data_IF_161378339740
#
_entry.id   IF_161378339740
#
_cell.length_a   1.000
_cell.length_b   1.000
_cell.length_c   1.000
_cell.angle_alpha   90.00
_cell.angle_beta   90.00
_cell.angle_gamma   90.00
#
_symmetry.space_group_name_H-M   'P 1'
#
loop_
_entity.id
_entity.type
_entity.pdbx_description
1 polymer ?
#
# COMPACT_ATOMS: atom_id res chain seq x y z
N UNK A 1 -9.42 -10.34 22.40
CA UNK A 1 -10.62 -10.08 21.59
C UNK A 1 -9.33 -10.44 20.62
N UNK A 2 -9.16 -11.27 19.61
CA UNK A 2 -10.06 -12.58 19.57
C UNK A 2 -9.92 -12.62 18.01
N UNK A 3 -8.62 -13.61 17.54
CA UNK A 3 -8.68 -14.63 16.46
C UNK A 3 -8.70 -14.42 15.31
N UNK A 4 -9.03 -13.41 14.49
CA UNK A 4 -9.62 -13.06 12.98
C UNK A 4 -8.29 -12.20 11.88
N UNK A 5 -6.77 -12.77 12.87
CA UNK A 5 -5.95 -12.08 11.95
C UNK A 5 -5.24 -13.02 11.11
N UNK A 6 -6.16 -14.64 11.04
CA UNK A 6 -5.54 -15.52 10.72
C UNK A 6 -5.54 -15.91 9.80
N UNK A 7 -6.05 -15.20 8.36
CA UNK A 7 -6.45 -15.88 7.08
C UNK A 7 -5.64 -14.49 5.96
N UNK A 8 -4.05 -14.82 6.04
CA UNK A 8 -3.51 -14.14 4.98
C UNK A 8 -2.96 -15.19 4.24
N UNK A 9 -4.33 -14.90 3.01
CA UNK A 9 -3.96 -15.93 1.61
C UNK A 9 -2.71 -15.47 1.17
N UNK A 10 -1.65 -16.13 1.37
CA UNK A 10 -0.36 -16.16 0.76
C UNK A 10 -0.57 -16.60 -0.70
N UNK A 11 -0.52 -15.65 -2.07
CA UNK A 11 -0.31 -15.98 -3.25
C UNK A 11 0.65 -16.06 -3.82
N UNK A 12 1.22 -17.59 -3.68
CA UNK A 12 2.73 -17.51 -4.43
C UNK A 12 2.46 -17.52 -6.00
N UNK A 13 2.84 -16.17 -6.48
CA UNK A 13 3.25 -16.68 -8.10
C UNK A 13 4.90 -17.04 -8.41
N UNK A 14 4.55 -17.84 -9.48
CA UNK A 14 5.72 -18.96 -10.17
C UNK A 14 5.62 -17.73 -10.91
N UNK A 15 6.77 -17.43 -11.52
CA UNK A 15 7.41 -16.55 -12.74
C UNK A 15 8.80 -17.30 -13.53
N UNK A 16 8.82 -17.26 -14.52
CA UNK A 16 9.90 -17.39 -15.32
C UNK A 16 11.04 -16.52 -15.06
N UNK A 17 12.13 -16.70 -14.65
CA UNK A 17 13.24 -16.29 -14.67
C UNK A 17 14.01 -15.52 -15.43
N UNK A 18 13.80 -15.90 -16.79
CA UNK A 18 13.59 -14.99 -17.88
C UNK A 18 12.86 -13.34 -18.04
N UNK A 19 11.56 -13.69 -17.28
CA UNK A 19 10.99 -12.44 -17.43
C UNK A 19 10.94 -11.61 -15.76
N UNK A 20 11.71 -11.73 -15.28
CA UNK A 20 12.39 -10.86 -13.84
C UNK A 20 13.04 -9.41 -14.06
N UNK A 21 14.00 -9.85 -15.02
CA UNK A 21 14.40 -8.43 -15.33
C UNK A 21 13.23 -7.32 -15.80
N UNK A 22 12.63 -7.64 -16.66
CA UNK A 22 11.68 -6.34 -16.96
C UNK A 22 10.73 -6.04 -15.89
N UNK A 23 10.12 -7.36 -14.95
CA UNK A 23 9.63 -6.63 -13.61
C UNK A 23 9.99 -5.94 -13.12
N UNK A 24 11.68 -5.54 -12.89
CA UNK A 24 12.14 -4.28 -11.90
C UNK A 24 11.73 -3.17 -12.65
N UNK A 25 12.02 -3.02 -14.23
CA UNK A 25 11.43 -1.46 -14.64
C UNK A 25 9.84 -1.12 -14.28
N UNK A 26 8.98 -2.40 -14.54
CA UNK A 26 7.82 -2.31 -14.14
C UNK A 26 7.41 -2.05 -13.20
N UNK A 27 7.72 -2.18 -11.96
CA UNK A 27 7.48 -1.91 -10.43
C UNK A 27 8.02 -1.08 -10.08
N UNK A 28 9.14 -0.07 -10.97
CA UNK A 28 9.31 1.26 -10.66
C UNK A 28 8.37 2.13 -10.83
N UNK A 29 7.30 1.83 -11.92
CA UNK A 29 6.37 2.89 -12.08
C UNK A 29 5.10 2.72 -11.38
N UNK A 30 5.13 1.86 -10.76
CA UNK A 30 4.16 1.73 -9.41
C UNK A 30 2.80 0.72 -10.14
N UNK A 31 2.00 0.09 -9.67
CA UNK A 31 0.49 -0.63 -9.42
C UNK A 31 -0.62 0.34 -9.55
N UNK A 32 -1.22 0.07 -10.47
CA UNK A 32 -3.14 0.29 -10.68
C UNK A 32 -3.44 -0.42 -9.81
N UNK A 33 -4.40 -0.68 -8.57
CA UNK A 33 -5.21 -1.20 -7.91
C UNK A 33 -6.62 -0.76 -7.79
N UNK A 34 -7.39 -1.69 -7.87
CA UNK A 34 -8.69 -1.90 -7.62
C UNK A 34 -9.36 -1.63 -5.73
N UNK A 35 -9.53 -0.05 -5.94
CA UNK A 35 -9.88 0.19 -4.14
C UNK A 35 -11.34 1.11 -4.03
N UNK A 36 -11.82 0.99 -3.12
CA UNK A 36 -13.07 1.66 -2.55
C UNK A 36 -13.02 3.49 -2.23
N UNK A 37 -13.63 3.97 -3.05
CA UNK A 37 -12.94 5.49 -3.35
C UNK A 37 -13.77 6.27 -2.05
N UNK A 38 -13.44 7.53 -1.92
CA UNK A 38 -13.92 8.42 -0.75
C UNK A 38 -13.74 8.15 0.84
N UNK A 39 -12.46 7.11 0.81
CA UNK A 39 -11.81 6.24 2.31
C UNK A 39 -10.89 7.50 2.28
N UNK A 40 -10.49 7.58 3.52
CA UNK A 40 -8.52 8.05 3.85
C UNK A 40 -7.44 7.07 3.89
N UNK A 41 -6.55 7.43 3.76
CA UNK A 41 -5.33 6.34 3.41
C UNK A 41 -5.17 5.21 4.62
N UNK A 42 -5.54 6.38 5.99
CA UNK A 42 -5.38 5.24 6.70
C UNK A 42 -6.64 4.09 6.64
N UNK A 43 -7.88 4.55 6.59
CA UNK A 43 -8.95 3.17 6.11
C UNK A 43 -8.52 2.71 5.18
N UNK A 44 -8.19 3.01 3.92
CA UNK A 44 -7.71 2.32 2.90
C UNK A 44 -6.80 1.02 3.17
N UNK A 45 -5.40 1.08 3.79
CA UNK A 45 -4.54 0.71 4.39
C UNK A 45 -5.01 -0.54 5.17
N UNK A 46 -5.71 -0.13 6.01
CA UNK A 46 -6.27 -0.73 7.49
C UNK A 46 -7.55 -1.61 7.36
N UNK A 47 -8.20 -0.99 6.61
CA UNK A 47 -9.58 -1.69 6.39
C UNK A 47 -9.93 -2.58 5.20
N UNK A 48 -9.25 -1.79 3.84
CA UNK A 48 -9.53 -2.24 2.58
C UNK A 48 -8.22 -3.72 2.49
N UNK A 49 -7.41 -2.71 2.94
CA UNK A 49 -5.90 -3.79 2.23
C UNK A 49 -5.57 -4.21 3.34
N UNK A 50 -5.94 -4.15 4.59
CA UNK A 50 -5.72 -5.52 5.75
C UNK A 50 -4.55 -4.98 6.22
N UNK A 51 -3.79 -4.25 5.95
CA UNK A 51 -2.54 -3.92 7.07
C UNK A 51 -2.51 -3.35 8.48
N UNK A 52 -1.54 -3.93 9.45
CA UNK A 52 -1.46 -3.63 10.71
C UNK A 52 -1.36 -1.77 11.06
N UNK A 53 -2.69 -1.53 11.83
CA UNK A 53 -2.65 0.08 12.40
C UNK A 53 -1.44 0.09 12.86
N UNK A 54 -0.72 -0.58 13.59
CA UNK A 54 0.56 -0.43 14.08
C UNK A 54 2.16 -0.40 13.04
N UNK A 55 1.47 -1.32 12.15
CA UNK A 55 2.86 -1.52 10.77
C UNK A 55 2.58 0.03 10.36
N UNK A 56 1.50 0.39 10.19
CA UNK A 56 1.09 1.86 9.03
C UNK A 56 1.70 2.76 9.79
N UNK A 57 1.28 3.17 10.95
CA UNK A 57 1.69 4.07 12.02
C UNK A 57 3.26 3.76 12.06
N UNK A 58 4.00 2.99 12.02
CA UNK A 58 5.58 2.82 12.95
C UNK A 58 6.42 2.49 11.48
N UNK A 59 6.03 2.15 10.54
CA UNK A 59 6.63 1.68 9.06
C UNK A 59 6.76 2.53 8.13
N UNK A 60 5.51 3.10 8.10
CA UNK A 60 5.17 4.13 6.93
C UNK A 60 5.20 5.59 7.32
N UNK A 61 6.42 6.13 6.74
CA UNK A 61 6.96 6.98 7.57
C UNK A 61 6.41 8.32 6.77
N UNK A 62 6.54 8.26 5.45
CA UNK A 62 6.51 9.13 4.32
C UNK A 62 4.88 8.67 3.51
N UNK A 63 4.15 9.51 3.24
CA UNK A 63 3.08 9.09 1.98
C UNK A 63 2.49 10.73 1.16
N UNK A 64 2.86 10.29 -0.09
CA UNK A 64 2.26 11.48 -0.83
C UNK A 64 0.87 10.83 -2.11
N UNK A 65 0.61 12.10 -1.89
CA UNK A 65 -1.52 11.82 -2.59
C UNK A 65 -1.12 12.80 -3.64
N UNK A 66 -0.93 12.56 -4.93
CA UNK A 66 -1.12 12.85 -6.26
C UNK A 66 0.07 14.63 -6.40
N UNK A 67 1.42 13.47 -5.70
CA UNK A 67 2.62 14.15 -5.07
C UNK A 67 2.51 15.24 -4.42
N UNK A 68 1.73 15.19 -3.36
CA UNK A 68 1.36 16.15 -2.12
C UNK A 68 2.19 15.85 -1.06
N UNK A 69 2.92 15.95 -0.37
CA UNK A 69 3.08 14.82 0.88
C UNK A 69 1.74 14.90 2.08
N UNK A 70 1.56 14.20 2.48
CA UNK A 70 0.41 13.71 3.95
C UNK A 70 0.54 13.67 4.95
N UNK A 71 0.32 14.88 6.26
CA UNK A 71 0.82 14.82 6.94
C UNK A 71 -0.29 13.84 8.00
N UNK A 72 -1.48 13.86 7.69
CA UNK A 72 -2.24 12.97 8.49
C UNK A 72 -3.21 12.24 7.40
N UNK A 73 -3.19 10.88 7.61
CA UNK A 73 -3.45 9.41 6.79
C UNK A 73 -4.92 9.63 7.03
N UNK A 74 -5.09 10.24 8.17
CA UNK A 74 -7.07 9.97 8.27
C UNK A 74 -7.25 11.06 7.94
N UNK A 75 -7.59 12.24 7.33
CA UNK A 75 -7.41 13.26 6.68
C UNK A 75 -7.75 13.38 4.81
N UNK A 76 -6.65 12.77 4.54
CA UNK A 76 -6.15 12.43 3.37
C UNK A 76 -7.47 11.72 3.09
N UNK A 77 -8.29 12.11 1.64
CA UNK A 77 -8.85 11.12 1.34
C UNK A 77 -8.51 10.60 -0.07
N UNK A 78 -8.62 9.31 -0.45
CA UNK A 78 -7.93 8.85 -2.17
C UNK A 78 -9.31 8.78 -3.01
N UNK A 79 -9.50 9.70 -4.48
CA UNK A 79 -10.62 9.77 -5.36
C UNK A 79 -10.00 8.79 -6.88
N UNK A 80 -10.96 8.86 -7.45
CA UNK A 80 -10.69 8.19 -8.77
C UNK A 80 -9.55 8.53 -9.05
N UNK A 81 -8.47 7.45 -9.68
CA UNK A 81 -7.07 8.43 -10.52
C UNK A 81 -5.66 8.99 -9.56
N UNK A 82 -6.45 8.53 -8.38
CA UNK A 82 -5.44 9.18 -7.29
C UNK A 82 -4.21 8.62 -7.19
N UNK A 83 -2.69 8.65 -7.55
CA UNK A 83 -1.51 8.52 -7.25
C UNK A 83 -1.11 8.56 -5.90
N UNK A 84 -1.33 7.29 -5.15
CA UNK A 84 -1.02 6.97 -3.82
C UNK A 84 0.97 6.56 -3.71
N UNK A 85 1.57 6.99 -3.42
CA UNK A 85 3.52 6.51 -3.20
C UNK A 85 3.31 6.29 -1.80
N UNK A 86 3.94 5.37 -1.29
CA UNK A 86 4.31 5.51 0.02
C UNK A 86 5.83 5.07 0.50
N UNK A 87 6.56 5.28 1.19
CA UNK A 87 7.83 4.69 1.52
C UNK A 87 7.59 4.29 3.07
N UNK A 88 8.45 3.03 3.08
CA UNK A 88 8.47 2.54 4.60
C UNK A 88 10.31 2.71 4.55
N UNK A 89 10.36 2.87 6.41
CA UNK A 89 11.81 2.87 6.91
C UNK A 89 12.19 1.47 6.20
N UNK A 90 13.68 1.66 5.46
CA UNK A 90 14.45 1.20 4.59
C UNK A 90 15.43 0.30 5.81
N UNK A 91 15.50 -0.53 6.03
CA UNK A 91 16.71 -1.02 7.19
C UNK A 91 17.92 -0.36 6.48
N UNK A 92 18.51 0.61 6.83
CA UNK A 92 19.80 0.59 6.94
C UNK A 92 21.48 -0.29 6.84
#
# INVERSE_FOLDING_TARGET
MSEDYAKRKIMTVKWDRSRIPPLYGALQRGVLVKARLGWSIRSLLCEQFGLDPDYVKNRIQTAFLNGKPVDDFGTAIVGEGSVLTLSGALPG
#
